data_IF_183499094108
#
_entry.id   IF_183499094108
#
_cell.length_a   1.000
_cell.length_b   1.000
_cell.length_c   1.000
_cell.angle_alpha   90.00
_cell.angle_beta   90.00
_cell.angle_gamma   90.00
#
_symmetry.space_group_name_H-M   'P 1'
#
loop_
_entity.id
_entity.type
_entity.pdbx_description
1 polymer ?
#
# COMPACT_ATOMS: atom_id res chain seq x y z
N UNK A 1 -17.19 -24.70 -10.71
CA UNK A 1 -16.17 -24.38 -10.97
C UNK A 1 -16.74 -23.30 -11.29
N UNK A 2 -15.83 -22.32 -10.56
CA UNK A 2 -15.84 -21.11 -10.81
C UNK A 2 -14.55 -19.97 -11.20
N UNK A 3 -14.86 -19.84 -12.54
CA UNK A 3 -13.92 -19.31 -13.66
C UNK A 3 -13.10 -18.00 -12.58
N UNK A 4 -11.90 -18.40 -11.56
CA UNK A 4 -11.46 -17.01 -11.06
C UNK A 4 -11.41 -15.74 -11.90
N UNK A 5 -12.02 -14.69 -11.91
CA UNK A 5 -11.77 -13.65 -12.90
C UNK A 5 -10.28 -12.97 -13.14
N UNK A 6 -9.83 -13.30 -13.95
CA UNK A 6 -7.87 -13.15 -14.06
C UNK A 6 -7.88 -11.90 -13.94
N UNK A 7 -7.26 -11.39 -12.77
CA UNK A 7 -6.96 -9.80 -12.30
C UNK A 7 -5.63 -10.83 -11.85
N UNK A 8 -4.40 -10.42 -12.22
CA UNK A 8 -3.25 -11.23 -11.86
C UNK A 8 -2.87 -9.21 -11.56
N UNK A 9 -2.10 -9.63 -10.33
CA UNK A 9 -1.58 -8.96 -9.07
C UNK A 9 -0.29 -8.86 -9.50
N UNK A 10 0.82 -7.94 -9.58
CA UNK A 10 2.60 -8.76 -9.48
C UNK A 10 2.75 -8.28 -8.12
N UNK A 11 2.30 -8.40 -7.14
CA UNK A 11 2.29 -8.66 -6.06
C UNK A 11 1.36 -9.68 -4.85
N UNK A 12 1.97 -10.90 -4.48
CA UNK A 12 0.94 -11.33 -3.80
C UNK A 12 0.03 -10.83 -2.41
N UNK A 13 -1.17 -10.70 -2.29
CA UNK A 13 -1.59 -10.08 -0.64
C UNK A 13 -0.74 -10.43 0.13
N UNK A 14 0.05 -11.17 0.52
CA UNK A 14 1.13 -11.65 1.64
C UNK A 14 2.19 -10.30 1.63
N UNK A 15 2.16 -9.92 0.93
CA UNK A 15 2.77 -8.72 1.15
C UNK A 15 2.83 -7.47 2.21
N UNK A 16 3.36 -7.52 3.16
CA UNK A 16 3.26 -6.39 4.35
C UNK A 16 4.52 -5.34 4.00
N UNK A 17 3.58 -4.44 4.56
CA UNK A 17 4.53 -3.20 4.78
C UNK A 17 5.63 -2.95 5.59
N UNK A 18 6.82 -2.68 4.79
CA UNK A 18 7.78 -2.62 5.81
C UNK A 18 7.89 -1.42 6.93
N UNK A 19 7.97 -1.86 8.27
CA UNK A 19 7.92 -0.83 9.36
C UNK A 19 9.61 -0.14 9.69
N UNK A 20 9.04 1.03 10.43
CA UNK A 20 10.29 1.85 10.72
C UNK A 20 10.44 1.37 12.04
N UNK A 21 11.90 1.41 12.46
CA UNK A 21 12.59 1.35 13.41
C UNK A 21 12.38 2.72 14.53
N UNK A 22 11.98 2.57 15.88
CA UNK A 22 12.01 3.81 16.37
C UNK A 22 13.48 4.14 16.70
N UNK A 23 13.74 5.64 16.39
CA UNK A 23 15.20 6.42 16.90
C UNK A 23 14.90 7.61 17.79
N UNK A 24 15.08 8.08 18.51
CA UNK A 24 15.44 9.31 19.57
C UNK A 24 15.81 10.53 18.62
N UNK A 25 16.60 10.07 17.31
CA UNK A 25 17.11 11.36 16.93
C UNK A 25 16.98 11.30 15.21
N UNK A 26 16.93 11.97 14.19
CA UNK A 26 17.51 11.85 12.97
C UNK A 26 19.09 11.92 13.08
N UNK A 27 19.48 10.57 11.68
CA UNK A 27 20.72 10.27 11.67
C UNK A 27 21.34 11.72 11.51
N UNK A 28 22.15 11.87 11.88
CA UNK A 28 23.38 13.25 11.53
C UNK A 28 24.90 12.71 10.71
N UNK A 29 24.58 11.73 10.64
CA UNK A 29 25.95 11.25 9.60
C UNK A 29 25.17 11.91 7.77
N UNK A 30 26.17 11.87 7.13
CA UNK A 30 25.84 12.56 5.98
C UNK A 30 25.49 11.23 5.38
N UNK A 31 25.54 9.99 5.70
CA UNK A 31 24.34 9.03 4.54
C UNK A 31 23.45 9.48 3.90
N UNK A 32 23.00 8.49 2.73
CA UNK A 32 22.02 8.71 1.42
C UNK A 32 20.69 8.67 2.37
N UNK A 33 20.37 9.43 3.43
CA UNK A 33 19.13 9.74 3.82
C UNK A 33 18.21 10.44 2.89
N UNK A 34 17.06 10.14 3.07
CA UNK A 34 16.03 11.06 2.64
C UNK A 34 14.73 10.79 3.03
N UNK A 35 14.07 12.31 3.61
CA UNK A 35 13.15 12.90 4.63
C UNK A 35 11.78 12.94 4.02
N UNK A 36 10.97 12.22 4.55
CA UNK A 36 9.70 12.55 3.95
C UNK A 36 8.39 12.64 5.11
N UNK A 37 7.26 13.84 4.89
CA UNK A 37 6.42 13.86 6.12
C UNK A 37 6.06 12.32 6.71
N UNK A 38 5.85 12.98 8.35
CA UNK A 38 4.77 11.68 9.01
C UNK A 38 3.48 12.13 8.05
N UNK A 39 3.00 11.26 7.74
CA UNK A 39 1.59 11.33 7.85
C UNK A 39 0.44 10.49 9.32
N UNK A 40 -0.55 10.73 9.70
CA UNK A 40 -1.23 10.25 10.80
C UNK A 40 -2.78 9.79 10.25
N UNK A 41 -2.72 8.23 9.50
CA UNK A 41 -3.98 7.84 8.95
C UNK A 41 -3.75 6.35 9.38
N UNK A 42 -4.63 5.90 7.99
CA UNK A 42 -4.33 4.34 7.89
C UNK A 42 -3.36 3.81 6.84
N UNK A 43 -2.65 3.37 7.27
CA UNK A 43 -1.34 2.19 5.98
C UNK A 43 -2.04 1.70 5.59
N UNK A 44 -2.01 1.46 4.38
CA UNK A 44 -2.73 0.66 3.51
C UNK A 44 -1.55 0.04 2.35
N UNK A 45 -1.77 -1.20 1.81
CA UNK A 45 -0.89 -1.48 0.30
C UNK A 45 -2.29 -1.05 -0.75
N UNK A 46 -1.54 -0.82 -1.93
CA UNK A 46 -2.69 -0.70 -3.67
C UNK A 46 -2.00 -1.93 -4.18
N UNK A 47 -2.43 -3.04 -4.41
CA UNK A 47 -2.22 -3.63 -5.21
C UNK A 47 -3.17 -3.73 -6.72
N UNK A 48 -2.42 -3.14 -7.84
CA UNK A 48 -3.01 -2.72 -8.86
C UNK A 48 -2.57 -3.88 -10.02
N UNK A 49 -3.34 -4.26 -11.31
CA UNK A 49 -3.45 -5.27 -12.11
C UNK A 49 -4.39 -4.93 -12.87
N UNK A 50 -3.84 -3.93 -14.38
CA UNK A 50 -4.55 -3.32 -15.26
C UNK A 50 -4.90 -1.89 -14.49
N UNK A 51 -6.41 -2.06 -14.56
CA UNK A 51 -7.82 -0.77 -14.04
C UNK A 51 -7.93 -1.37 -12.81
N UNK A 52 -7.78 -2.88 -12.13
CA UNK A 52 -8.27 -3.45 -10.89
C UNK A 52 -7.48 -2.48 -9.76
N UNK A 53 -8.13 -2.40 -8.67
CA UNK A 53 -6.85 -1.69 -7.63
C UNK A 53 -7.95 -2.71 -6.32
N UNK A 54 -6.92 -2.96 -5.16
CA UNK A 54 -7.10 -3.58 -4.38
C UNK A 54 -6.53 -2.71 -3.07
N UNK A 55 -6.99 -2.49 -1.94
CA UNK A 55 -6.36 -1.30 -1.36
C UNK A 55 -6.13 -2.73 0.00
N UNK A 56 -5.29 -2.98 0.92
CA UNK A 56 -4.90 -4.01 1.82
C UNK A 56 -4.67 -2.66 2.85
N UNK A 57 -5.29 -2.91 4.36
CA UNK A 57 -4.84 -2.35 5.38
C UNK A 57 -3.41 -3.13 5.95
N UNK A 58 -2.73 -2.48 7.09
CA UNK A 58 -1.47 -3.51 7.56
C UNK A 58 -2.43 -5.16 7.88
N UNK A 59 -3.30 -4.61 8.32
CA UNK A 59 -3.79 -6.01 9.04
C UNK A 59 -4.12 -6.95 7.73
N UNK A 60 -4.02 -7.10 6.58
CA UNK A 60 -4.43 -7.41 5.57
C UNK A 60 -5.60 -7.56 5.11
N UNK A 61 -6.93 -6.78 5.62
CA UNK A 61 -8.02 -6.62 5.51
C UNK A 61 -8.29 -5.39 4.56
N UNK A 62 -9.26 -6.09 3.75
CA UNK A 62 -9.41 -5.15 2.14
C UNK A 62 -10.15 -3.85 3.04
N UNK A 63 -9.79 -2.64 2.13
CA UNK A 63 -9.84 -1.32 2.59
C UNK A 63 -10.49 -0.34 1.40
N UNK A 64 -11.23 -1.05 0.03
CA UNK A 64 -11.70 -0.39 -1.17
C UNK A 64 -13.28 -0.11 -1.14
N UNK A 65 -14.07 -0.98 -0.10
CA UNK A 65 -14.95 -0.03 0.45
C UNK A 65 -15.41 1.05 0.84
N UNK A 66 -14.23 1.14 2.17
CA UNK A 66 -14.26 2.31 2.73
C UNK A 66 -13.79 3.88 1.89
N UNK A 67 -12.86 3.45 0.32
CA UNK A 67 -12.20 4.28 0.19
C UNK A 67 -12.53 4.62 -1.44
N UNK A 68 -13.29 3.88 -2.11
CA UNK A 68 -14.07 3.86 -3.47
C UNK A 68 -13.23 4.48 -4.28
N UNK A 69 -13.22 6.35 -4.10
CA UNK A 69 -12.39 7.74 -4.62
C UNK A 69 -10.89 6.63 -5.00
N UNK A 70 -10.50 6.11 -4.15
CA UNK A 70 -9.00 5.86 -3.95
C UNK A 70 -8.85 4.33 -5.37
N UNK A 71 -9.75 3.79 -5.18
CA UNK A 71 -9.58 2.74 -5.90
C UNK A 71 -10.10 3.26 -7.61
N UNK A 72 -10.93 3.88 -7.79
CA UNK A 72 -11.25 4.58 -8.84
C UNK A 72 -9.85 5.80 -10.17
N UNK A 73 -9.22 6.23 -8.71
CA UNK A 73 -8.37 7.41 -9.02
C UNK A 73 -6.88 6.61 -9.43
N UNK A 74 -6.91 5.53 -8.68
CA UNK A 74 -5.74 4.44 -8.70
C UNK A 74 -5.54 3.85 -9.74
N UNK A 75 -7.22 3.02 -10.64
CA UNK A 75 -7.39 2.49 -11.44
C UNK A 75 -7.07 3.25 -12.97
N UNK A 76 -6.85 4.33 -12.87
CA UNK A 76 -6.49 5.39 -14.10
C UNK A 76 -5.60 5.82 -14.15
N UNK A 77 -4.60 5.88 -13.70
CA UNK A 77 -3.22 6.25 -13.11
C UNK A 77 -2.40 5.14 -14.35
#
# INVERSE_FOLDING_TARGET
>A
MVVASGIEFPLPFSTEPMEARMAEALPRDDGPWQYEPKWDGFRCLAFKGGKSVDLRAKSGKALGRYFPELTAMLGDL
#
